data_IF_065005543898
#
_entry.id   IF_065005543898
#
_cell.length_a   1.000
_cell.length_b   1.000
_cell.length_c   1.000
_cell.angle_alpha   90.00
_cell.angle_beta   90.00
_cell.angle_gamma   90.00
#
_symmetry.space_group_name_H-M   'P 1'
#
loop_
_entity.id
_entity.type
_entity.pdbx_description
1 polymer ?
#
# COMPACT_ATOMS: atom_id res chain seq x y z
N UNK A 1 52.68 -7.05 12.43
CA UNK A 1 52.40 -7.85 12.68
C UNK A 1 51.34 -9.16 12.12
N UNK A 2 52.17 -10.29 12.15
CA UNK A 2 51.46 -11.27 11.27
C UNK A 2 50.48 -12.02 12.55
N UNK A 3 49.71 -12.29 12.15
CA UNK A 3 48.79 -14.12 12.27
C UNK A 3 48.98 -14.58 11.41
N UNK A 4 48.93 -16.38 11.47
CA UNK A 4 48.96 -16.61 10.52
C UNK A 4 48.36 -17.88 10.79
N UNK A 5 47.20 -18.73 10.17
CA UNK A 5 46.96 -20.29 10.06
C UNK A 5 46.49 -20.97 10.71
N UNK A 6 45.69 -22.20 10.19
CA UNK A 6 44.89 -23.73 9.94
C UNK A 6 43.48 -23.17 10.29
N UNK A 7 42.42 -24.19 9.36
CA UNK A 7 42.87 -24.81 9.06
C UNK A 7 41.88 -25.87 9.58
N UNK A 8 40.56 -27.04 8.97
CA UNK A 8 40.76 -28.05 8.68
C UNK A 8 39.35 -28.39 7.90
N UNK A 9 39.28 -29.60 7.08
CA UNK A 9 38.66 -29.33 5.89
C UNK A 9 37.44 -30.92 6.68
N UNK A 10 35.96 -31.15 5.79
CA UNK A 10 35.30 -32.28 5.61
C UNK A 10 34.71 -32.16 4.82
N UNK A 11 34.54 -32.94 3.77
CA UNK A 11 34.34 -33.31 2.36
C UNK A 11 33.00 -34.12 2.91
N UNK A 12 31.47 -34.24 2.51
CA UNK A 12 30.72 -35.40 3.04
C UNK A 12 29.95 -35.92 1.64
N UNK A 13 30.39 -36.74 0.79
CA UNK A 13 29.58 -37.11 -0.51
C UNK A 13 28.82 -38.32 -0.11
N UNK A 14 27.40 -38.21 0.09
CA UNK A 14 26.28 -39.68 -0.57
C UNK A 14 25.92 -40.18 -1.53
N UNK A 15 26.04 -41.17 -1.84
CA UNK A 15 25.32 -41.84 -2.95
C UNK A 15 23.82 -41.66 -3.21
N UNK A 16 23.46 -41.81 -4.40
CA UNK A 16 22.12 -41.88 -4.77
C UNK A 16 21.49 -42.94 -4.78
N UNK A 17 19.82 -42.82 -5.15
CA UNK A 17 19.06 -44.59 -5.41
C UNK A 17 17.89 -43.70 -6.57
N UNK A 18 17.20 -44.78 -6.96
CA UNK A 18 17.21 -44.38 -8.43
C UNK A 18 15.39 -44.23 -8.78
N UNK A 19 15.60 -43.82 -10.31
CA UNK A 19 14.18 -43.72 -10.93
C UNK A 19 13.05 -44.90 -11.19
N UNK A 20 12.12 -44.48 -10.96
CA UNK A 20 11.23 -45.82 -11.66
C UNK A 20 10.59 -45.55 -13.04
N UNK A 21 10.80 -46.04 -13.92
CA UNK A 21 9.99 -46.65 -15.45
C UNK A 21 8.73 -46.21 -15.73
N UNK A 22 8.76 -46.05 -16.82
CA UNK A 22 7.46 -45.78 -17.92
C UNK A 22 6.83 -47.21 -18.23
N UNK A 23 5.26 -46.96 -18.09
CA UNK A 23 4.29 -48.13 -18.38
C UNK A 23 2.77 -47.33 -18.07
N UNK A 24 1.63 -47.22 -18.75
CA UNK A 24 1.20 -47.46 -20.30
C UNK A 24 -0.03 -46.69 -20.48
N UNK A 25 -0.47 -46.11 -21.94
CA UNK A 25 -1.90 -45.60 -22.03
C UNK A 25 -2.82 -46.74 -22.13
N UNK A 26 -4.34 -46.42 -22.06
CA UNK A 26 -5.33 -47.04 -23.41
C UNK A 26 -6.04 -46.21 -23.94
N UNK A 27 -6.10 -46.15 -24.99
CA UNK A 27 -6.86 -45.91 -25.83
C UNK A 27 -8.69 -45.67 -25.78
N UNK A 28 -9.69 -44.30 -26.30
CA UNK A 28 -10.95 -44.76 -26.52
C UNK A 28 -11.87 -43.60 -26.27
N UNK A 29 -11.56 -43.00 -27.58
CA UNK A 29 -12.72 -41.61 -27.70
C UNK A 29 -14.18 -42.49 -27.81
N UNK A 30 -15.63 -41.36 -27.89
CA UNK A 30 -15.74 -41.17 -29.53
C UNK A 30 -16.19 -39.08 -28.67
N UNK A 31 -16.37 -38.81 -30.42
CA UNK A 31 -16.87 -37.39 -30.80
C UNK A 31 -18.34 -37.18 -30.56
N UNK A 32 -18.66 -35.75 -30.31
CA UNK A 32 -19.62 -35.19 -31.39
C UNK A 32 -20.36 -33.79 -29.93
N UNK A 33 -20.34 -33.06 -30.51
CA UNK A 33 -21.49 -31.89 -30.42
C UNK A 33 -20.81 -30.86 -30.07
N UNK A 34 -21.55 -29.39 -30.68
CA UNK A 34 -20.83 -28.64 -31.13
C UNK A 34 -20.46 -27.02 -30.19
N UNK A 35 -19.51 -26.63 -31.25
CA UNK A 35 -19.32 -25.08 -31.26
C UNK A 35 -20.84 -24.42 -31.19
N UNK A 36 -20.54 -23.16 -30.33
CA UNK A 36 -21.51 -22.26 -30.06
C UNK A 36 -20.33 -21.73 -29.49
N UNK A 37 -20.46 -20.35 -30.08
CA UNK A 37 -20.31 -19.09 -29.84
C UNK A 37 -20.69 -18.57 -27.85
N UNK A 38 -19.50 -17.87 -27.87
CA UNK A 38 -19.09 -17.46 -26.61
C UNK A 38 -18.13 -16.13 -26.47
N UNK A 39 -18.47 -15.16 -27.86
CA UNK A 39 -17.67 -14.19 -28.00
C UNK A 39 -16.85 -13.24 -26.78
N UNK A 40 -15.93 -12.45 -27.49
CA UNK A 40 -15.25 -11.85 -26.59
C UNK A 40 -15.71 -10.66 -26.07
N UNK A 41 -16.56 -10.74 -25.03
CA UNK A 41 -17.25 -9.47 -24.08
C UNK A 41 -16.74 -10.10 -22.60
N UNK A 42 -15.65 -10.07 -22.09
CA UNK A 42 -15.63 -10.26 -20.89
C UNK A 42 -15.99 -8.44 -20.55
N UNK A 43 -16.44 -8.19 -20.52
CA UNK A 43 -16.61 -6.79 -19.89
C UNK A 43 -15.94 -6.82 -18.90
N UNK A 44 -14.82 -5.32 -18.95
CA UNK A 44 -13.62 -5.49 -18.17
C UNK A 44 -14.22 -4.32 -17.32
N UNK A 45 -14.60 -5.22 -16.15
CA UNK A 45 -14.88 -4.78 -14.72
C UNK A 45 -14.02 -3.43 -14.32
N UNK A 46 -14.38 -2.19 -14.10
CA UNK A 46 -13.65 -1.38 -13.89
C UNK A 46 -13.00 -1.54 -12.45
N UNK A 47 -13.36 -2.31 -11.84
CA UNK A 47 -13.32 -2.76 -10.21
C UNK A 47 -12.02 -3.93 -10.43
N UNK A 48 -11.07 -3.89 -11.58
CA UNK A 48 -9.73 -4.89 -11.23
C UNK A 48 -8.68 -4.01 -11.58
N UNK A 49 -8.45 -2.78 -11.26
CA UNK A 49 -7.48 -2.00 -11.26
C UNK A 49 -6.78 -2.89 -10.38
N UNK A 50 -5.60 -3.40 -10.64
CA UNK A 50 -4.75 -3.56 -9.41
C UNK A 50 -4.38 -3.01 -8.43
N UNK A 51 -4.58 -2.75 -6.91
CA UNK A 51 -4.67 -2.96 -5.96
C UNK A 51 -2.67 -2.86 -5.88
N UNK A 52 -2.20 -0.93 -6.18
CA UNK A 52 -0.96 -0.75 -5.06
C UNK A 52 -0.65 -0.91 -4.55
N UNK A 53 -1.73 -0.86 -3.19
CA UNK A 53 -1.04 -0.19 -2.32
C UNK A 53 -2.35 -0.62 -1.45
N UNK A 54 -2.33 -0.29 0.39
CA UNK A 54 -3.41 -0.38 1.18
C UNK A 54 -4.48 0.33 1.52
N UNK A 55 -4.09 2.08 0.68
CA UNK A 55 -4.87 2.63 0.47
C UNK A 55 -5.16 2.89 -1.13
N UNK A 56 -6.98 2.88 -1.18
CA UNK A 56 -7.19 2.81 -2.31
C UNK A 56 -7.51 4.54 -3.03
N UNK A 57 -7.41 5.32 -2.01
CA UNK A 57 -7.45 6.58 -2.43
C UNK A 57 -5.97 6.84 -2.70
N UNK A 58 -4.95 6.45 -2.35
CA UNK A 58 -3.39 6.71 -2.63
C UNK A 58 -3.07 6.07 -4.39
N UNK A 59 -4.14 4.95 -4.18
CA UNK A 59 -3.78 4.27 -5.34
C UNK A 59 -4.48 4.76 -6.71
N UNK A 60 -5.38 5.73 -6.60
CA UNK A 60 -5.86 6.57 -7.33
C UNK A 60 -5.30 7.81 -7.57
N UNK A 61 -4.49 8.57 -6.64
CA UNK A 61 -3.92 9.82 -6.51
C UNK A 61 -2.44 8.99 -7.43
N UNK A 62 -1.91 7.75 -7.41
CA UNK A 62 -0.53 7.39 -8.07
C UNK A 62 -1.00 7.60 -9.20
N UNK A 63 -2.23 6.62 -9.46
CA UNK A 63 -2.44 6.88 -11.14
C UNK A 63 -2.79 8.05 -11.95
N UNK A 64 -3.76 8.96 -11.16
CA UNK A 64 -3.53 10.70 -11.92
C UNK A 64 -2.36 10.93 -12.34
N UNK A 65 -1.07 10.84 -10.99
CA UNK A 65 -0.29 11.72 -11.26
C UNK A 65 0.63 10.87 -12.92
N UNK A 66 0.87 9.74 -12.42
CA UNK A 66 1.43 9.03 -13.87
C UNK A 66 0.78 8.91 -15.27
N UNK A 67 -0.86 9.27 -15.23
CA UNK A 67 -1.63 9.68 -16.01
C UNK A 67 -0.89 10.90 -16.89
N UNK A 68 -0.37 12.19 -16.01
CA UNK A 68 0.38 13.60 -15.96
C UNK A 68 1.48 13.24 -16.78
N UNK A 69 2.18 11.75 -16.67
CA UNK A 69 3.45 11.77 -17.53
C UNK A 69 4.57 12.04 -16.28
N UNK A 70 4.28 11.92 -15.09
CA UNK A 70 5.47 12.52 -14.07
C UNK A 70 5.93 10.47 -13.64
N UNK A 71 7.23 10.64 -13.33
CA UNK A 71 7.98 9.35 -13.18
C UNK A 71 7.79 9.33 -11.41
N UNK A 72 6.83 8.83 -10.83
CA UNK A 72 6.95 8.46 -9.58
C UNK A 72 6.37 7.06 -8.75
N UNK A 73 7.05 6.73 -7.69
CA UNK A 73 6.61 5.43 -7.46
C UNK A 73 5.93 5.71 -5.91
N UNK A 74 5.01 4.36 -5.36
CA UNK A 74 4.07 3.97 -4.73
C UNK A 74 4.72 2.78 -4.08
N UNK A 75 4.64 3.55 -2.69
CA UNK A 75 5.05 2.69 -1.74
C UNK A 75 3.76 1.76 -1.00
N UNK A 76 4.03 0.33 -0.59
CA UNK A 76 3.00 -0.55 0.00
C UNK A 76 1.72 -0.31 1.28
N UNK A 77 1.85 1.04 1.58
CA UNK A 77 1.04 1.96 2.48
C UNK A 77 0.45 3.09 1.77
N UNK A 78 0.79 3.45 0.81
CA UNK A 78 0.49 4.69 -0.42
C UNK A 78 1.11 5.68 -0.15
N UNK A 79 2.55 5.85 0.48
CA UNK A 79 3.02 6.94 0.20
C UNK A 79 3.53 6.97 -1.36
N UNK A 80 3.40 8.58 -1.90
CA UNK A 80 4.15 8.79 -3.37
C UNK A 80 5.42 8.94 -3.32
N UNK A 81 6.50 8.36 -3.63
CA UNK A 81 7.71 8.74 -3.42
C UNK A 81 8.11 9.41 -5.30
N UNK A 82 8.65 10.57 -4.79
CA UNK A 82 9.20 11.55 -5.81
C UNK A 82 10.34 12.32 -5.74
N UNK A 83 11.03 12.03 -6.12
CA UNK A 83 12.95 13.00 -5.84
C UNK A 83 12.99 13.81 -7.04
N UNK A 84 14.32 14.45 -6.62
CA UNK A 84 14.93 15.22 -7.64
C UNK A 84 15.61 14.65 -9.02
N UNK A 85 15.95 13.21 -8.53
CA UNK A 85 16.61 12.30 -9.77
C UNK A 85 15.07 11.91 -10.67
N UNK A 86 13.79 12.33 -10.25
CA UNK A 86 12.58 11.37 -11.32
C UNK A 86 11.48 13.38 -11.52
N UNK A 87 11.80 14.32 -10.68
CA UNK A 87 11.03 15.42 -11.07
C UNK A 87 12.14 16.46 -10.79
N UNK A 88 12.37 17.17 -12.31
CA UNK A 88 13.46 17.94 -12.12
C UNK A 88 13.19 19.52 -11.71
N UNK A 89 13.98 19.95 -11.17
CA UNK A 89 13.77 21.56 -10.52
C UNK A 89 12.86 22.53 -10.77
N UNK A 90 13.55 22.76 -12.41
CA UNK A 90 12.75 23.19 -13.44
C UNK A 90 11.22 23.00 -13.64
N UNK A 91 10.74 21.94 -13.24
CA UNK A 91 9.15 21.41 -13.65
C UNK A 91 8.59 21.49 -11.95
N UNK A 92 9.26 21.63 -11.13
CA UNK A 92 8.84 21.60 -9.95
C UNK A 92 7.58 21.89 -9.45
N UNK A 93 7.18 22.96 -9.85
CA UNK A 93 5.93 24.30 -10.03
C UNK A 93 4.83 23.23 -10.32
N UNK A 94 4.96 22.97 -11.52
CA UNK A 94 4.18 22.19 -12.97
C UNK A 94 3.86 20.64 -11.95
N UNK A 95 4.63 19.65 -11.57
CA UNK A 95 4.13 18.95 -10.62
C UNK A 95 3.07 19.21 -9.36
N UNK A 96 3.57 20.26 -8.61
CA UNK A 96 2.57 20.84 -7.56
C UNK A 96 1.01 20.86 -8.02
N UNK A 97 1.45 21.81 -9.15
CA UNK A 97 -0.16 22.07 -9.90
C UNK A 97 -0.71 20.88 -10.10
N UNK A 98 0.01 19.78 -10.94
CA UNK A 98 -0.47 18.26 -11.40
C UNK A 98 -0.97 17.52 -10.42
N UNK A 99 -0.11 17.52 -8.83
CA UNK A 99 -0.34 16.59 -7.77
C UNK A 99 -1.43 17.05 -7.07
N UNK A 100 -2.02 18.72 -7.34
CA UNK A 100 -2.98 19.70 -6.31
C UNK A 100 -4.45 18.85 -7.81
N UNK A 101 -4.12 19.37 -9.27
CA UNK A 101 -5.24 18.95 -9.85
C UNK A 101 -5.86 17.57 -9.35
N UNK A 102 -4.76 16.30 -9.59
CA UNK A 102 -5.36 15.54 -9.16
C UNK A 102 -5.54 15.19 -7.59
N UNK A 103 -5.28 15.32 -6.59
CA UNK A 103 -6.19 15.47 -5.31
C UNK A 103 -8.06 16.07 -5.18
N UNK A 104 -7.92 17.14 -5.41
CA UNK A 104 -9.01 17.71 -6.45
C UNK A 104 -9.99 16.57 -7.22
N UNK A 105 -9.53 15.84 -8.02
CA UNK A 105 -10.14 14.81 -8.81
C UNK A 105 -10.31 13.54 -7.98
N UNK A 106 -9.63 12.98 -7.46
CA UNK A 106 -9.61 12.01 -6.86
C UNK A 106 -10.05 12.30 -5.44
N UNK A 107 -10.32 13.25 -4.10
CA UNK A 107 -10.88 13.34 -3.49
C UNK A 107 -12.68 13.47 -3.61
N UNK A 108 -13.01 13.91 -5.19
CA UNK A 108 -14.67 13.83 -5.34
C UNK A 108 -14.52 12.24 -5.69
N UNK A 109 -14.17 11.49 -5.46
CA UNK A 109 -13.78 9.92 -5.64
C UNK A 109 -14.62 9.28 -4.43
N UNK A 110 -14.09 9.55 -3.50
CA UNK A 110 -13.67 9.22 -1.64
C UNK A 110 -14.60 10.09 -1.25
N UNK A 111 -15.87 10.82 -1.36
CA UNK A 111 -16.17 11.66 -0.29
C UNK A 111 -16.48 10.66 0.88
N UNK A 112 -16.20 12.00 2.05
CA UNK A 112 -16.06 11.70 3.41
C UNK A 112 -17.65 12.31 4.15
N UNK A 113 -18.57 11.85 4.19
CA UNK A 113 -19.69 12.31 4.51
C UNK A 113 -19.90 12.11 6.00
N UNK A 114 -20.81 12.16 6.57
CA UNK A 114 -21.12 12.32 8.23
C UNK A 114 -20.94 10.93 8.67
N UNK A 115 -21.42 9.50 7.89
CA UNK A 115 -21.01 8.35 8.34
C UNK A 115 -19.27 8.08 7.81
N UNK A 116 -19.02 8.21 7.33
CA UNK A 116 -17.43 7.97 6.94
C UNK A 116 -16.89 8.93 7.69
N UNK A 117 -17.34 10.63 8.18
CA UNK A 117 -16.16 10.73 9.58
C UNK A 117 -16.67 10.42 11.04
N UNK A 118 -17.57 9.48 11.17
CA UNK A 118 -18.09 8.33 12.50
C UNK A 118 -17.16 7.39 12.07
N UNK A 119 -16.88 6.89 11.05
CA UNK A 119 -16.18 5.17 10.50
C UNK A 119 -14.62 6.28 11.13
N UNK A 120 -14.32 6.83 10.06
CA UNK A 120 -12.84 7.14 10.43
C UNK A 120 -12.63 8.04 11.94
N UNK A 121 -13.22 8.57 12.76
CA UNK A 121 -13.33 9.16 14.19
C UNK A 121 -13.03 7.49 14.99
N UNK A 122 -13.75 6.18 14.91
CA UNK A 122 -13.49 5.27 15.62
C UNK A 122 -12.41 4.52 15.10
N UNK A 123 -11.43 4.22 13.41
CA UNK A 123 -10.94 3.92 13.18
C UNK A 123 -9.57 4.70 13.80
N UNK A 124 -9.30 6.29 13.99
CA UNK A 124 -8.28 6.78 14.71
C UNK A 124 -8.30 6.78 15.65
N UNK A 125 -9.13 6.29 16.63
CA UNK A 125 -9.36 5.54 18.19
C UNK A 125 -8.71 4.67 17.87
N UNK A 126 -9.11 3.49 17.03
CA UNK A 126 -8.51 2.34 16.99
C UNK A 126 -6.89 2.36 16.82
N UNK A 127 -6.55 3.10 15.79
CA UNK A 127 -4.63 3.38 15.58
C UNK A 127 -4.01 3.94 16.80
N UNK A 128 -4.95 4.86 17.44
CA UNK A 128 -4.19 5.70 18.54
C UNK A 128 -3.74 4.21 19.72
N UNK A 129 -4.64 3.59 19.82
CA UNK A 129 -4.49 2.12 20.82
C UNK A 129 -3.41 1.56 20.11
N UNK A 130 -3.58 0.96 18.88
CA UNK A 130 -2.19 0.16 18.47
C UNK A 130 -0.88 0.93 18.39
N UNK A 131 -0.86 2.42 18.34
CA UNK A 131 0.59 3.21 18.20
C UNK A 131 1.44 3.19 19.70
N UNK A 132 0.18 3.51 20.93
CA UNK A 132 0.43 3.71 22.17
C UNK A 132 0.76 1.75 23.04
N UNK A 133 0.41 0.61 22.01
CA UNK A 133 1.28 -0.39 22.28
C UNK A 133 2.60 -1.00 21.51
N UNK A 134 2.45 0.05 20.74
CA UNK A 134 3.84 -0.34 19.77
C UNK A 134 5.16 1.15 20.46
N UNK A 135 4.48 1.91 21.45
CA UNK A 135 5.62 2.11 22.59
C UNK A 135 5.22 3.72 22.27
N UNK A 136 4.31 4.10 21.45
CA UNK A 136 4.82 6.04 20.82
C UNK A 136 3.33 6.31 22.57
N UNK A 137 3.91 7.62 22.45
CA UNK A 137 2.64 8.54 23.07
C UNK A 137 1.73 8.96 22.18
N UNK A 138 0.41 9.00 22.38
CA UNK A 138 -0.73 9.54 21.64
C UNK A 138 -1.40 10.33 22.79
N UNK A 139 -1.37 11.67 22.62
CA UNK A 139 -2.46 12.41 23.23
C UNK A 139 -4.05 12.03 22.88
N UNK A 140 -4.78 12.47 24.49
CA UNK A 140 -5.91 11.71 24.00
C UNK A 140 -6.90 12.31 22.84
N UNK A 141 -7.55 11.57 22.17
CA UNK A 141 -8.71 12.20 21.03
C UNK A 141 -9.45 13.05 21.75
N UNK A 142 -9.35 14.32 20.61
CA UNK A 142 -10.84 15.13 20.87
C UNK A 142 -12.18 14.32 21.55
N UNK A 143 -13.53 14.78 21.42
CA UNK A 143 -14.72 14.20 21.30
C UNK A 143 -14.98 13.98 20.22
N UNK A 144 -15.72 12.40 19.90
CA UNK A 144 -16.87 12.58 18.36
C UNK A 144 -17.30 13.92 18.08
N UNK A 145 -17.99 14.51 18.65
CA UNK A 145 -18.65 15.70 18.53
C UNK A 145 -17.43 17.11 17.85
N UNK A 146 -16.37 17.27 18.81
CA UNK A 146 -15.23 18.24 18.49
C UNK A 146 -14.73 17.86 17.34
N UNK A 147 -14.61 16.68 17.22
CA UNK A 147 -13.76 16.30 15.48
C UNK A 147 -15.03 15.98 14.60
N UNK A 148 -15.93 16.09 14.66
CA UNK A 148 -17.19 15.86 13.55
C UNK A 148 -17.04 17.64 13.68
N UNK A 149 -17.03 18.78 14.25
CA UNK A 149 -17.09 20.17 13.90
C UNK A 149 -15.72 20.71 13.51
N UNK A 150 -14.85 20.08 14.00
CA UNK A 150 -13.78 20.33 12.89
C UNK A 150 -13.11 19.90 12.09
N UNK A 151 -13.94 18.28 11.58
CA UNK A 151 -13.18 18.16 10.37
C UNK A 151 -12.86 18.22 9.40
N UNK A 152 -13.66 19.80 8.61
CA UNK A 152 -13.25 20.18 7.40
C UNK A 152 -12.06 21.23 7.39
N UNK A 153 -11.70 21.57 8.65
CA UNK A 153 -10.24 22.70 9.31
C UNK A 153 -8.64 22.44 10.15
N UNK A 154 -9.55 21.27 10.91
CA UNK A 154 -8.48 20.76 11.46
C UNK A 154 -8.89 19.08 11.93
N UNK A 155 -8.86 18.33 10.82
CA UNK A 155 -8.94 16.86 11.28
C UNK A 155 -7.93 16.62 12.08
N UNK A 156 -8.65 15.60 13.35
CA UNK A 156 -7.52 14.92 14.34
C UNK A 156 -7.18 13.47 14.10
N UNK A 157 -5.82 13.44 13.65
CA UNK A 157 -5.27 12.11 13.28
C UNK A 157 -4.11 11.77 14.73
N UNK A 158 -4.79 9.97 14.83
CA UNK A 158 -3.74 9.54 15.81
C UNK A 158 -1.89 9.88 15.28
N UNK A 159 -1.33 9.10 14.01
CA UNK A 159 -0.20 8.99 14.11
C UNK A 159 -0.08 10.75 14.07
N UNK A 160 -0.36 11.59 13.04
CA UNK A 160 -0.21 13.18 12.95
C UNK A 160 0.23 13.25 14.38
N UNK A 161 -0.56 13.32 15.54
CA UNK A 161 -0.79 13.95 16.70
C UNK A 161 0.25 13.06 17.81
N UNK A 162 0.62 11.80 17.11
CA UNK A 162 1.61 11.05 18.00
C UNK A 162 3.46 11.50 18.20
N UNK A 163 4.22 10.68 18.81
CA UNK A 163 5.88 11.33 19.02
C UNK A 163 6.12 10.49 17.92
N UNK A 164 5.43 9.64 17.35
CA UNK A 164 5.84 9.04 16.23
C UNK A 164 5.90 10.20 14.81
N UNK A 165 4.93 10.71 15.10
CA UNK A 165 5.18 12.27 13.98
C UNK A 165 6.38 13.40 14.12
N UNK A 166 6.64 13.08 15.66
CA UNK A 166 7.93 13.65 15.40
C UNK A 166 9.81 13.44 15.13
N UNK A 167 9.58 11.99 14.61
CA UNK A 167 10.48 11.41 14.54
C UNK A 167 10.31 10.87 13.14
N UNK A 168 9.39 10.92 12.63
CA UNK A 168 9.25 10.09 10.78
C UNK A 168 10.10 10.47 10.20
N UNK A 169 10.68 11.89 9.90
CA UNK A 169 11.27 12.35 8.91
C UNK A 169 12.91 11.94 9.22
N UNK A 170 12.78 11.35 10.37
CA UNK A 170 14.49 10.56 10.62
C UNK A 170 14.54 9.85 10.62
N UNK A 171 13.04 8.85 10.46
CA UNK A 171 12.98 7.04 10.20
C UNK A 171 13.56 7.06 8.87
N UNK A 172 13.80 5.27 8.78
CA UNK A 172 14.37 4.55 7.84
C UNK A 172 12.87 4.60 7.02
N UNK A 173 13.13 4.15 5.75
CA UNK A 173 12.00 3.90 5.01
C UNK A 173 11.30 2.64 5.35
N UNK A 174 12.07 1.47 5.67
CA UNK A 174 11.77 0.47 6.03
C UNK A 174 10.95 0.00 7.64
N UNK A 175 11.40 1.43 8.84
CA UNK A 175 10.51 1.39 9.88
C UNK A 175 9.15 2.21 9.49
N UNK A 176 9.47 3.22 8.60
CA UNK A 176 8.25 3.93 8.26
C UNK A 176 7.25 2.67 7.99
N UNK A 177 7.52 2.16 6.82
CA UNK A 177 6.39 1.10 6.54
C UNK A 177 6.01 -0.16 7.56
N UNK A 178 6.91 -0.98 8.47
CA UNK A 178 6.92 -1.82 9.11
C UNK A 178 5.93 -1.13 10.22
N UNK A 179 5.55 0.37 10.90
CA UNK A 179 5.17 0.66 11.88
C UNK A 179 3.71 1.46 10.82
N UNK A 180 3.56 1.63 9.50
CA UNK A 180 1.93 1.64 8.68
C UNK A 180 1.63 0.37 8.74
N UNK A 181 2.30 -0.69 8.33
CA UNK A 181 2.04 -2.23 7.91
C UNK A 181 1.10 -2.72 9.37
N UNK A 182 2.18 -2.14 11.25
CA UNK A 182 1.56 -2.71 12.33
C UNK A 182 0.22 -1.87 12.82
N UNK A 183 0.03 -0.60 12.57
CA UNK A 183 -0.54 0.20 12.79
C UNK A 183 -1.04 1.32 11.58
N UNK A 184 -1.87 0.50 10.95
CA UNK A 184 -2.28 0.88 9.37
C UNK A 184 -3.12 2.27 9.91
N UNK A 185 -2.72 3.28 8.95
CA UNK A 185 -3.38 4.62 8.75
C UNK A 185 -5.03 4.50 8.14
N UNK A 186 -5.96 5.21 9.11
CA UNK A 186 -7.39 4.68 8.16
C UNK A 186 -7.37 5.90 6.90
N UNK A 187 -8.00 5.25 5.73
CA UNK A 187 -8.43 6.08 4.48
C UNK A 187 -9.45 6.83 4.70
N UNK A 188 -10.19 7.70 4.86
CA UNK A 188 -11.19 8.66 4.66
C UNK A 188 -11.33 8.63 3.91
N UNK A 189 -12.91 8.35 3.50
CA UNK A 189 -13.77 8.27 2.27
C UNK A 189 -13.53 6.69 1.87
N UNK A 190 -12.92 5.83 1.95
CA UNK A 190 -12.68 4.35 2.03
C UNK A 190 -13.34 3.22 3.22
N UNK A 191 -13.68 3.87 4.19
CA UNK A 191 -13.94 2.56 5.30
C UNK A 191 -15.56 2.21 5.24
N UNK A 192 -15.56 1.06 5.99
CA UNK A 192 -16.75 0.30 5.49
C UNK A 192 -17.47 -0.32 7.34
#
# INVERSE_FOLDING_TARGET
>A
MLCALAGVSACSTVAGHPEPTAAEQPVGQPAGQPATDQNPAAAQNPAAAQQLSDSPLADALYRCIVARGWNVKITPEGGIVAGSDTIPKAQYELYLADTWSCNTEVKAQFPVDDNQKHLLYAAEVAERTCLIRAGYSVPDPPTLQTFLDTYDSAPWSAMASSSLAAISQSMSDDAWAAINHACPQPVPGALK
#
